data_IF_874480887485
#
_entry.id   IF_874480887485
#
_cell.length_a   1.000
_cell.length_b   1.000
_cell.length_c   1.000
_cell.angle_alpha   90.00
_cell.angle_beta   90.00
_cell.angle_gamma   90.00
#
_symmetry.space_group_name_H-M   'P 1'
#
loop_
_entity.id
_entity.type
_entity.pdbx_description
1 polymer ?
#
# COMPACT_ATOMS: atom_id res chain seq x y z
N UNK A 1 28.75 -6.15 11.37
CA UNK A 1 28.33 -6.32 10.11
C UNK A 1 27.51 -4.85 9.76
N UNK A 2 27.63 -4.26 8.80
CA UNK A 2 27.13 -3.29 8.30
C UNK A 2 26.21 -3.76 7.91
N UNK A 3 24.53 -3.66 8.25
CA UNK A 3 23.36 -4.03 7.55
C UNK A 3 23.61 -3.61 5.89
N UNK A 4 23.58 -4.34 4.80
CA UNK A 4 23.31 -3.57 3.56
C UNK A 4 21.73 -2.88 3.78
N UNK A 5 21.58 -1.77 3.79
CA UNK A 5 20.37 -0.59 3.72
C UNK A 5 19.73 -1.02 2.50
N UNK A 6 19.11 -2.40 2.50
CA UNK A 6 18.62 -2.59 0.84
C UNK A 6 17.64 -1.25 0.65
N UNK A 7 18.11 -0.60 -0.37
CA UNK A 7 17.72 0.13 -1.16
C UNK A 7 16.09 0.28 -1.47
N UNK A 8 15.17 0.61 -0.54
CA UNK A 8 14.09 0.71 -1.23
C UNK A 8 13.23 1.49 -2.07
N UNK A 9 12.18 0.81 -2.36
CA UNK A 9 11.19 1.99 -3.26
C UNK A 9 10.38 2.62 -2.62
N UNK A 10 10.20 3.63 -2.64
CA UNK A 10 9.25 4.62 -2.02
C UNK A 10 8.11 4.76 -3.08
N UNK A 11 6.43 4.91 -2.67
CA UNK A 11 5.33 5.11 -3.54
C UNK A 11 4.47 6.07 -2.25
N UNK A 12 3.76 7.12 -3.28
CA UNK A 12 2.85 7.75 -2.37
C UNK A 12 1.55 8.49 -3.16
N UNK A 13 0.38 8.15 -2.33
CA UNK A 13 -0.54 8.90 -2.93
C UNK A 13 -0.75 9.69 -1.76
N UNK A 14 -0.82 11.55 -1.83
CA UNK A 14 -1.54 12.47 -0.79
C UNK A 14 -2.31 13.12 -0.68
N UNK A 15 -3.43 13.71 -0.17
CA UNK A 15 -4.06 14.60 -0.56
C UNK A 15 -5.16 14.00 -1.23
N UNK A 16 -5.39 15.31 -1.78
CA UNK A 16 -6.56 15.61 -3.31
C UNK A 16 -5.52 15.08 -4.49
N UNK A 17 -5.39 13.81 -5.24
CA UNK A 17 -4.68 12.75 -5.96
C UNK A 17 -3.04 13.73 -6.44
N UNK A 18 -2.26 13.28 -5.52
CA UNK A 18 -1.18 13.79 -5.85
C UNK A 18 -0.46 12.66 -5.68
N UNK A 19 0.68 11.95 -6.82
CA UNK A 19 1.00 10.82 -6.60
C UNK A 19 2.68 11.24 -7.07
N UNK A 20 3.22 10.20 -6.15
CA UNK A 20 4.61 10.34 -6.16
C UNK A 20 5.23 8.78 -6.31
N UNK A 21 5.74 7.94 -7.66
CA UNK A 21 5.92 7.03 -8.27
C UNK A 21 7.46 6.62 -7.79
N UNK A 22 7.56 5.65 -8.04
CA UNK A 22 8.56 4.59 -7.61
C UNK A 22 10.09 5.12 -7.80
N UNK A 23 9.55 5.58 -9.39
CA UNK A 23 10.72 6.28 -10.67
C UNK A 23 11.42 7.62 -9.40
N UNK A 24 10.28 8.19 -9.07
CA UNK A 24 10.36 9.88 -8.48
C UNK A 24 9.90 10.93 -9.14
N UNK A 25 9.00 10.21 -9.88
CA UNK A 25 8.01 11.27 -10.98
C UNK A 25 6.74 11.74 -9.83
N UNK A 26 6.77 12.95 -9.71
CA UNK A 26 5.01 13.50 -8.83
C UNK A 26 4.30 14.19 -10.48
N UNK A 27 3.01 13.84 -10.09
CA UNK A 27 1.97 14.44 -10.61
C UNK A 27 0.73 14.29 -9.99
N UNK A 28 -0.43 14.38 -10.55
CA UNK A 28 -2.24 14.75 -9.99
C UNK A 28 -2.50 14.01 -11.17
N UNK A 29 -3.82 12.89 -10.77
CA UNK A 29 -4.65 11.78 -11.53
C UNK A 29 -5.89 12.47 -11.00
N UNK A 30 -6.65 13.47 -11.06
CA UNK A 30 -7.77 13.40 -9.92
C UNK A 30 -8.84 12.16 -11.16
N UNK A 31 -9.50 11.29 -10.34
CA UNK A 31 -10.89 10.57 -11.03
C UNK A 31 -11.60 9.75 -9.42
N UNK A 32 -12.76 9.24 -10.11
CA UNK A 32 -13.18 8.66 -8.49
C UNK A 32 -13.35 7.30 -8.91
N UNK A 33 -12.81 6.71 -9.85
CA UNK A 33 -12.89 4.94 -9.74
C UNK A 33 -11.76 4.56 -8.68
N UNK A 34 -12.01 3.68 -8.68
CA UNK A 34 -11.01 2.08 -7.88
C UNK A 34 -10.03 2.22 -8.53
N UNK A 35 -8.36 2.69 -8.07
CA UNK A 35 -7.41 2.76 -8.89
C UNK A 35 -6.21 1.41 -8.31
N UNK A 36 -5.73 1.03 -9.19
CA UNK A 36 -4.46 0.02 -8.81
C UNK A 36 -3.07 1.17 -8.65
N UNK A 37 -2.91 1.05 -7.35
CA UNK A 37 -1.89 2.25 -6.44
C UNK A 37 -0.28 1.44 -7.23
N UNK A 38 -0.49 0.22 -6.29
CA UNK A 38 0.67 -0.28 -7.00
C UNK A 38 0.47 -2.02 -7.06
N UNK A 39 0.80 -2.72 -7.94
CA UNK A 39 1.05 -4.37 -8.02
C UNK A 39 2.09 -4.87 -8.52
N UNK A 40 2.19 -6.34 -8.41
CA UNK A 40 2.88 -6.87 -9.30
C UNK A 40 2.30 -7.43 -10.71
N UNK A 41 3.01 -7.12 -11.82
CA UNK A 41 2.20 -7.05 -13.02
C UNK A 41 2.32 -8.20 -14.36
N UNK A 42 2.42 -9.26 -14.59
CA UNK A 42 2.85 -10.10 -15.43
C UNK A 42 3.28 -11.86 -14.45
N UNK A 43 4.36 -12.39 -15.73
CA UNK A 43 4.36 -13.59 -15.09
C UNK A 43 5.75 -13.76 -15.05
N UNK A 44 6.67 -12.57 -14.94
CA UNK A 44 8.08 -13.53 -15.04
C UNK A 44 8.95 -13.30 -13.64
N UNK A 45 7.88 -12.85 -12.50
CA UNK A 45 8.17 -12.75 -10.86
C UNK A 45 7.95 -14.08 -10.46
N UNK A 46 8.85 -14.95 -10.72
CA UNK A 46 7.76 -16.47 -10.34
C UNK A 46 9.09 -16.41 -8.74
N UNK A 47 9.79 -15.58 -8.18
CA UNK A 47 10.62 -15.71 -6.82
C UNK A 47 9.78 -14.47 -6.45
N UNK A 48 8.94 -13.59 -6.45
CA UNK A 48 8.56 -12.76 -5.62
C UNK A 48 7.32 -12.66 -5.00
N UNK A 49 6.77 -12.70 -4.06
CA UNK A 49 5.69 -12.92 -3.13
C UNK A 49 4.98 -11.59 -4.31
N UNK A 50 3.58 -12.33 -4.36
CA UNK A 50 2.31 -11.72 -5.12
C UNK A 50 1.55 -10.48 -3.95
N UNK A 51 1.33 -9.55 -4.46
CA UNK A 51 0.52 -8.34 -3.65
C UNK A 51 -0.20 -7.41 -4.96
N UNK A 52 -1.29 -6.90 -4.39
CA UNK A 52 -1.95 -5.74 -5.29
C UNK A 52 -2.30 -4.96 -3.99
N UNK A 53 -2.39 -3.44 -4.24
CA UNK A 53 -2.66 -2.28 -3.35
C UNK A 53 -3.14 -1.23 -4.19
N UNK A 54 -4.64 -1.30 -3.67
CA UNK A 54 -5.52 -0.34 -4.66
C UNK A 54 -6.33 0.29 -3.66
N UNK A 55 -6.45 1.82 -4.42
CA UNK A 55 -7.11 2.89 -4.03
C UNK A 55 -8.38 3.57 -3.95
N UNK A 56 -9.08 3.41 -3.38
CA UNK A 56 -10.76 3.87 -3.33
C UNK A 56 -10.93 5.83 -3.29
N UNK A 57 -10.86 6.08 -3.91
CA UNK A 57 -11.27 7.70 -3.57
C UNK A 57 -12.62 7.63 -3.17
N UNK A 58 -12.59 8.38 -2.26
CA UNK A 58 -14.17 8.89 -1.31
C UNK A 58 -14.40 10.22 -1.04
N UNK A 59 -15.85 10.16 -1.79
CA UNK A 59 -16.33 11.83 -1.55
C UNK A 59 -16.76 12.17 0.02
N UNK A 60 -16.04 13.10 0.66
CA UNK A 60 -16.63 13.53 1.69
C UNK A 60 -16.62 15.01 1.39
N UNK A 61 -17.60 15.79 3.05
CA UNK A 61 -18.60 17.11 2.54
C UNK A 61 -16.67 18.15 2.72
N UNK A 62 -15.78 18.01 2.99
CA UNK A 62 -14.43 19.03 2.60
C UNK A 62 -13.92 17.95 1.68
N UNK A 63 -13.90 17.78 0.49
CA UNK A 63 -12.51 17.54 -0.66
C UNK A 63 -12.89 15.98 -0.78
N UNK A 64 -11.89 15.09 -0.57
CA UNK A 64 -11.32 13.76 -0.72
C UNK A 64 -11.14 13.10 0.05
N UNK A 65 -11.22 11.56 0.41
CA UNK A 65 -10.08 10.92 1.43
C UNK A 65 -10.22 9.75 0.62
N UNK A 66 -9.31 8.65 1.23
CA UNK A 66 -9.56 7.33 0.12
C UNK A 66 -9.32 5.98 0.84
N UNK A 67 -9.94 5.18 0.61
CA UNK A 67 -9.58 3.53 1.52
C UNK A 67 -8.98 3.30 0.42
N UNK A 68 -8.02 2.17 1.33
CA UNK A 68 -7.09 1.23 0.59
C UNK A 68 -7.81 -0.45 0.54
N UNK A 69 -7.38 -0.71 -0.17
CA UNK A 69 -7.24 -2.76 -0.19
C UNK A 69 -6.16 -3.02 -0.50
N UNK A 70 -5.51 -4.00 0.74
CA UNK A 70 -4.11 -4.90 0.73
C UNK A 70 -4.75 -5.92 0.05
N UNK A 71 -4.16 -6.95 -1.02
CA UNK A 71 -3.80 -8.31 -1.14
C UNK A 71 -2.77 -8.84 -0.90
N UNK A 72 -2.11 -9.72 -0.17
CA UNK A 72 -1.05 -10.50 0.32
C UNK A 72 -1.04 -11.28 1.14
N UNK A 73 -0.07 -11.82 0.91
CA UNK A 73 0.30 -13.33 1.79
C UNK A 73 -1.34 -14.09 2.37
N UNK A 74 -2.00 -14.03 0.67
CA UNK A 74 -3.35 -14.71 0.76
C UNK A 74 -4.83 -14.02 1.18
N UNK A 75 -4.32 -13.31 1.77
CA UNK A 75 -5.16 -12.73 2.58
C UNK A 75 -5.96 -11.00 2.17
N UNK A 76 -6.85 -10.85 2.25
CA UNK A 76 -7.80 -9.32 1.58
C UNK A 76 -7.69 -8.39 2.73
N UNK A 77 -6.99 -7.52 2.90
CA UNK A 77 -7.00 -6.47 4.21
C UNK A 77 -8.23 -4.79 3.19
N UNK A 78 -8.93 -4.76 4.04
CA UNK A 78 -10.09 -3.29 3.25
C UNK A 78 -9.53 -2.69 4.49
N UNK A 79 -9.46 -1.59 4.24
CA UNK A 79 -8.91 0.23 5.67
C UNK A 79 -9.69 0.99 4.69
N UNK A 80 -10.71 1.17 5.61
CA UNK A 80 -11.33 2.65 5.46
C UNK A 80 -11.66 3.24 6.58
N UNK A 81 -11.84 4.71 6.10
CA UNK A 81 -11.73 5.86 7.09
C UNK A 81 -13.06 5.65 8.16
N UNK A 82 -13.87 4.57 7.86
CA UNK A 82 -15.26 4.43 8.35
C UNK A 82 -15.36 3.31 9.33
N UNK A 83 -14.03 2.53 9.87
CA UNK A 83 -13.36 1.66 11.08
C UNK A 83 -12.36 1.97 11.67
N UNK A 84 -12.22 3.26 11.74
CA UNK A 84 -11.31 3.56 12.69
C UNK A 84 -11.19 2.58 13.58
N UNK A 85 -9.71 2.66 13.84
CA UNK A 85 -9.05 1.45 14.62
C UNK A 85 -9.31 -0.24 14.56
N UNK A 86 -9.71 -0.26 13.19
CA UNK A 86 -10.19 -1.80 13.05
C UNK A 86 -9.57 -1.81 10.93
N UNK A 87 -9.60 -3.38 10.82
CA UNK A 87 -9.59 -3.48 9.82
C UNK A 87 -10.10 -4.83 9.01
N UNK A 88 -11.12 -4.81 8.17
CA UNK A 88 -11.51 -5.83 7.66
C UNK A 88 -10.19 -6.63 7.08
N UNK A 89 -10.28 -8.13 7.17
CA UNK A 89 -9.57 -9.21 6.76
C UNK A 89 -10.37 -10.24 6.22
N UNK A 90 -11.13 -10.62 4.99
CA UNK A 90 -11.69 -11.11 4.16
C UNK A 90 -12.86 -11.11 4.72
N UNK A 91 -13.21 -9.51 4.77
CA UNK A 91 -14.82 -9.27 5.45
C UNK A 91 -14.98 -9.34 6.89
N UNK A 92 -14.10 -9.74 7.61
CA UNK A 92 -14.53 -9.95 8.91
C UNK A 92 -13.70 -8.78 9.59
N UNK A 93 -14.18 -8.04 10.24
CA UNK A 93 -13.62 -7.06 10.96
C UNK A 93 -13.22 -7.47 12.62
N UNK A 94 -11.67 -7.26 12.31
CA UNK A 94 -10.72 -7.33 12.95
C UNK A 94 -9.84 -6.36 13.78
N UNK A 95 -9.32 -6.10 15.20
CA UNK A 95 -8.84 -5.25 15.69
C UNK A 95 -7.45 -5.26 15.70
N UNK A 96 -7.03 -3.97 15.86
CA UNK A 96 -5.72 -3.86 15.74
C UNK A 96 -4.54 -4.24 16.93
N UNK A 97 -3.44 -4.87 17.27
CA UNK A 97 -2.72 -5.32 16.25
C UNK A 97 -3.37 -6.50 15.42
N UNK A 98 -3.28 -6.89 14.24
CA UNK A 98 -3.85 -7.98 13.40
C UNK A 98 -2.07 -8.51 13.48
N UNK A 99 -2.43 -10.49 13.09
CA UNK A 99 -1.36 -10.69 12.92
C UNK A 99 -1.94 -11.87 11.96
N UNK A 100 -0.89 -12.20 10.83
CA UNK A 100 -1.04 -13.63 10.07
C UNK A 100 -0.07 -14.38 9.84
N UNK A 101 0.18 -14.93 11.00
CA UNK A 101 1.63 -15.84 10.74
C UNK A 101 3.02 -15.02 11.19
N UNK A 102 4.25 -15.57 10.08
CA UNK A 102 5.13 -14.54 10.04
C UNK A 102 5.25 -13.82 9.03
N UNK A 103 3.96 -13.59 7.76
CA UNK A 103 3.81 -13.27 6.52
C UNK A 103 3.05 -11.91 6.58
N UNK A 104 2.64 -11.30 7.77
CA UNK A 104 1.81 -9.89 8.06
C UNK A 104 1.71 -9.66 9.30
N UNK A 105 1.96 -8.38 9.76
CA UNK A 105 1.63 -7.42 10.65
C UNK A 105 1.17 -6.23 10.31
N UNK A 106 -0.22 -5.83 10.74
CA UNK A 106 -0.73 -4.42 10.93
C UNK A 106 -1.06 -4.16 12.33
N UNK A 107 -0.92 -2.81 12.44
CA UNK A 107 -0.44 -2.27 13.37
C UNK A 107 -0.61 -0.65 13.81
N UNK A 108 -0.60 -0.01 14.68
CA UNK A 108 -0.41 1.65 14.75
C UNK A 108 0.91 1.46 15.33
N UNK A 109 1.18 2.52 14.62
CA UNK A 109 2.32 3.82 14.66
C UNK A 109 1.46 4.77 15.05
N UNK A 110 1.41 5.63 16.50
CA UNK A 110 0.93 6.80 16.57
C UNK A 110 -0.62 7.07 16.08
N UNK A 111 -1.01 7.80 15.56
CA UNK A 111 -2.27 8.03 14.24
C UNK A 111 -2.33 7.33 12.78
N UNK A 112 -1.18 5.91 12.45
CA UNK A 112 -1.16 5.73 11.14
C UNK A 112 -1.13 4.01 11.18
N UNK A 113 -2.37 3.75 10.53
CA UNK A 113 -1.65 2.34 10.10
C UNK A 113 -0.42 2.06 9.69
N UNK A 114 0.29 0.84 10.14
CA UNK A 114 1.18 0.13 9.60
C UNK A 114 1.38 -1.13 9.00
N UNK A 115 1.44 -1.62 7.99
CA UNK A 115 1.27 -3.34 7.46
C UNK A 115 2.63 -3.48 6.77
N UNK A 116 3.51 -4.15 7.92
CA UNK A 116 4.64 -5.01 7.47
C UNK A 116 4.36 -6.02 6.99
N UNK A 117 5.24 -6.94 5.87
CA UNK A 117 5.55 -7.74 5.72
C UNK A 117 6.34 -8.56 5.84
N UNK A 118 6.81 -10.01 5.44
CA UNK A 118 8.12 -10.76 5.82
C UNK A 118 8.71 -10.48 4.15
N UNK A 119 8.00 -10.64 2.88
CA UNK A 119 8.66 -10.03 2.23
C UNK A 119 9.00 -8.72 1.41
N UNK A 120 8.89 -7.55 2.75
CA UNK A 120 9.42 -6.24 2.64
C UNK A 120 8.75 -5.07 2.15
N UNK A 121 7.35 -5.60 1.92
CA UNK A 121 6.22 -4.66 1.50
C UNK A 121 6.15 -3.76 3.34
N UNK A 122 6.12 -2.54 2.56
CA UNK A 122 5.65 -1.57 4.09
C UNK A 122 4.60 -0.72 3.77
N UNK A 123 3.56 -0.55 4.26
CA UNK A 123 2.19 0.13 4.03
C UNK A 123 2.26 1.20 5.20
N UNK A 124 2.31 2.32 5.09
CA UNK A 124 1.71 3.78 5.75
C UNK A 124 0.48 4.32 5.51
N UNK A 125 -0.27 4.22 6.11
CA UNK A 125 -2.17 5.06 6.26
C UNK A 125 -2.70 5.97 7.19
N UNK A 126 -3.13 6.54 7.09
CA UNK A 126 -3.29 7.92 7.97
C UNK A 126 -4.64 8.34 8.35
N UNK A 127 -5.75 7.01 7.54
CA UNK A 127 -6.92 6.81 7.83
C UNK A 127 -7.95 8.47 7.09
N UNK A 128 -6.58 8.84 6.32
CA UNK A 128 -7.43 10.03 5.12
C UNK A 128 -6.59 10.14 3.85
N UNK A 129 -5.29 10.71 4.22
CA UNK A 129 -4.78 12.02 2.99
C UNK A 129 -3.25 10.89 2.30
N UNK A 130 -3.13 10.40 3.46
CA UNK A 130 -1.49 9.50 2.86
C UNK A 130 -1.64 8.13 3.00
N UNK A 131 -1.21 7.44 1.94
CA UNK A 131 -1.33 6.12 1.61
C UNK A 131 0.11 6.14 1.08
N UNK A 132 1.30 5.75 1.98
CA UNK A 132 2.64 5.49 1.30
C UNK A 132 2.79 3.63 1.06
N UNK A 133 3.87 3.38 0.26
CA UNK A 133 4.17 1.92 -0.11
C UNK A 133 5.71 1.86 -0.02
N UNK A 134 6.04 1.12 0.36
CA UNK A 134 7.94 0.80 0.94
C UNK A 134 7.62 -0.82 0.03
N UNK A 135 8.74 -1.00 -0.58
CA UNK A 135 9.14 -2.21 -1.09
C UNK A 135 10.64 -2.39 -1.71
N UNK A 136 10.96 -3.41 -1.58
CA UNK A 136 12.52 -4.04 -2.00
C UNK A 136 12.82 -3.83 -3.25
N UNK A 137 13.91 -3.09 -4.09
CA UNK A 137 14.29 -3.18 -5.00
C UNK A 137 14.19 -4.07 -6.42
N UNK A 138 14.37 -4.94 -6.07
CA UNK A 138 13.78 -6.16 -6.54
C UNK A 138 12.93 -6.17 -7.39
N UNK A 139 11.85 -5.57 -6.51
CA UNK A 139 10.14 -5.89 -7.33
C UNK A 139 10.30 -4.61 -8.69
N UNK A 140 11.07 -3.54 -8.76
CA UNK A 140 10.60 -2.49 -8.99
C UNK A 140 10.80 -2.97 -10.59
N UNK A 141 11.43 -3.71 -11.63
CA UNK A 141 10.81 -4.02 -13.06
C UNK A 141 9.44 -4.71 -13.08
N UNK A 142 8.86 -5.09 -11.90
CA UNK A 142 7.51 -5.37 -12.09
C UNK A 142 6.10 -5.29 -11.99
N UNK A 143 6.63 -4.10 -11.44
CA UNK A 143 5.28 -3.33 -10.71
C UNK A 143 4.69 -2.91 -11.92
N UNK A 144 3.03 -2.84 -11.43
CA UNK A 144 2.32 -1.55 -12.35
C UNK A 144 1.49 -0.96 -11.42
N UNK A 145 0.58 0.03 -12.11
CA UNK A 145 -0.66 0.89 -11.16
C UNK A 145 0.38 2.32 -11.41
N UNK A 146 -0.52 3.54 -10.86
CA UNK A 146 -0.59 4.64 -10.81
C UNK A 146 1.28 4.94 -9.99
N UNK A 147 1.82 4.00 -9.04
CA UNK A 147 2.70 4.04 -8.40
C UNK A 147 3.98 4.00 -10.22
N UNK A 148 3.79 3.73 -10.81
CA UNK A 148 4.69 3.00 -12.20
C UNK A 148 5.70 1.73 -11.73
N UNK A 149 6.43 1.56 -12.69
CA UNK A 149 7.57 0.85 -12.65
C UNK A 149 9.10 1.40 -12.17
N UNK A 150 9.89 0.75 -11.64
CA UNK A 150 11.16 1.53 -11.85
C UNK A 150 12.48 -0.12 -11.91
N UNK A 151 12.85 0.74 -13.22
CA UNK A 151 13.88 0.28 -13.95
C UNK A 151 15.08 0.31 -13.32
N UNK A 152 16.32 -0.11 -13.12
CA UNK A 152 17.18 0.69 -11.95
C UNK A 152 18.21 1.58 -13.41
#
# INVERSE_FOLDING_TARGET
>A
SPTVVEKSLVCAATGDFHFHTFGGTHYEFPGSCVYRLAGLCGTAHANLEPFSLDLTPLLRPRGWTKALTLSACGLRLDMSPKDLNHIRVDGILESLPFFHGHCLRAYYQGHQLCVDTDFGLSLTYDWDSLARVTLPRLYGPYLCGLCGQHSP
#
